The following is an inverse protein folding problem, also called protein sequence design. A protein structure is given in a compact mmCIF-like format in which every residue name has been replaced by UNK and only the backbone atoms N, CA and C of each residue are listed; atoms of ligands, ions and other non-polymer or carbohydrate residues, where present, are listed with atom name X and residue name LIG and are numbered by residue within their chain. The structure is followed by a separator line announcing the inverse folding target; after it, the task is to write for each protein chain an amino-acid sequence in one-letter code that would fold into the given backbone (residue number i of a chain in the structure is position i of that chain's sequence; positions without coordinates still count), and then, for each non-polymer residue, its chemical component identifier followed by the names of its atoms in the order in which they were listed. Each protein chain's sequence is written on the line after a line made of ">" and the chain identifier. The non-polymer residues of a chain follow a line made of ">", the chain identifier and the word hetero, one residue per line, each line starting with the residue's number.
data_IF_051539369703
#
_entry.id   IF_051539369703
#
_cell.length_a   1.000
_cell.length_b   1.000
_cell.length_c   1.000
_cell.angle_alpha   90.00
_cell.angle_beta   90.00
_cell.angle_gamma   90.00
#
_symmetry.space_group_name_H-M   'P 1'
#
loop_
_entity.id
_entity.type
_entity.pdbx_description
1 polymer ?
#
# COMPACT_ATOMS: atom_id res chain seq x y z
N UNK A 1 11.25 -23.79 14.32
CA UNK A 1 10.11 -23.60 13.58
C UNK A 1 9.95 -21.97 13.33
N UNK A 2 10.64 -21.66 12.13
CA UNK A 2 10.80 -20.55 11.85
C UNK A 2 9.47 -19.93 11.81
N UNK A 3 9.27 -18.35 12.53
CA UNK A 3 7.88 -17.39 12.64
C UNK A 3 8.45 -16.46 12.10
N UNK A 4 7.43 -15.95 11.20
CA UNK A 4 7.49 -15.32 10.16
C UNK A 4 6.27 -13.83 10.65
N UNK A 5 6.64 -12.81 10.58
CA UNK A 5 5.38 -12.10 11.44
C UNK A 5 5.13 -11.12 9.84
N UNK A 6 3.35 -11.62 9.97
CA UNK A 6 2.83 -10.70 8.81
C UNK A 6 2.93 -9.39 8.86
N UNK A 7 3.08 -8.45 9.58
CA UNK A 7 3.18 -7.03 9.67
C UNK A 7 4.59 -6.38 9.19
N UNK A 8 5.41 -7.18 9.67
CA UNK A 8 6.58 -6.72 8.97
C UNK A 8 6.77 -7.47 7.23
N UNK A 9 6.39 -8.56 6.87
CA UNK A 9 6.54 -8.77 5.94
C UNK A 9 6.15 -7.78 4.82
N UNK A 10 4.52 -7.28 5.23
CA UNK A 10 3.77 -6.82 4.26
C UNK A 10 4.62 -5.42 4.50
N UNK A 11 5.14 -4.47 5.38
CA UNK A 11 6.10 -3.25 5.30
C UNK A 11 6.98 -3.51 4.58
N UNK A 12 7.77 -4.62 5.05
CA UNK A 12 9.25 -5.05 3.63
C UNK A 12 8.55 -5.06 2.18
N UNK A 13 7.31 -5.99 2.36
CA UNK A 13 7.05 -5.74 0.85
C UNK A 13 6.71 -4.54 -0.07
N UNK A 14 6.03 -3.80 0.84
CA UNK A 14 5.40 -2.27 0.26
C UNK A 14 6.64 -1.03 0.24
N UNK A 15 7.91 -1.38 1.42
CA UNK A 15 8.98 -0.74 0.65
C UNK A 15 9.82 -0.81 -0.52
N UNK A 16 10.04 -2.18 -0.47
CA UNK A 16 10.09 -3.22 -1.99
C UNK A 16 9.98 -2.59 -3.31
N UNK A 17 8.72 -2.47 -2.94
CA UNK A 17 7.85 -1.82 -4.30
C UNK A 17 7.82 -0.44 -4.13
N UNK A 18 8.07 0.49 -3.27
CA UNK A 18 8.50 1.57 -3.52
C UNK A 18 9.60 2.15 -4.04
N UNK A 19 10.32 1.47 -3.95
CA UNK A 19 11.67 0.82 -4.47
C UNK A 19 12.33 0.57 -6.18
N UNK A 20 11.04 -0.14 -6.38
CA UNK A 20 10.66 -0.81 -7.74
C UNK A 20 9.40 -0.02 -8.65
N UNK A 21 8.90 0.34 -8.20
CA UNK A 21 7.62 0.54 -8.95
C UNK A 21 7.97 2.08 -10.15
N UNK A 22 7.52 1.41 -11.61
CA UNK A 22 8.52 2.13 -12.13
C UNK A 22 7.66 3.57 -12.98
N UNK A 23 6.55 3.64 -12.58
CA UNK A 23 5.13 4.38 -12.89
C UNK A 23 5.92 5.97 -12.24
N UNK A 24 6.01 5.99 -11.23
CA UNK A 24 5.66 7.26 -10.23
C UNK A 24 6.77 7.38 -8.73
N UNK A 25 7.74 6.32 -9.29
CA UNK A 25 8.82 6.42 -8.43
C UNK A 25 9.73 7.65 -8.23
N UNK A 26 9.63 8.72 -9.75
CA UNK A 26 10.65 9.86 -9.57
C UNK A 26 9.82 10.83 -9.47
N UNK A 27 8.37 10.57 -9.37
CA UNK A 27 7.37 11.96 -9.41
C UNK A 27 7.15 12.27 -8.31
N UNK A 28 7.25 13.57 -8.28
CA UNK A 28 6.98 14.77 -7.13
C UNK A 28 5.33 14.99 -7.08
N UNK A 29 4.49 15.23 -6.51
CA UNK A 29 3.17 15.20 -5.94
C UNK A 29 3.58 17.17 -5.77
N UNK A 30 2.64 17.75 -6.50
CA UNK A 30 2.68 19.26 -6.81
C UNK A 30 1.35 19.76 -6.89
N UNK A 31 0.05 19.39 -6.86
CA UNK A 31 -0.71 19.80 -6.86
C UNK A 31 -2.02 18.38 -6.05
N UNK A 32 -2.92 18.75 -5.58
CA UNK A 32 -4.02 17.87 -5.31
C UNK A 32 -5.32 18.73 -5.62
N UNK A 33 -6.30 18.56 -6.17
CA UNK A 33 -7.18 19.41 -6.55
C UNK A 33 -8.49 18.31 -6.21
N UNK A 34 -9.34 18.95 -5.38
CA UNK A 34 -10.83 17.94 -5.30
C UNK A 34 -12.01 18.79 -6.11
N UNK A 35 -11.92 19.49 -6.91
CA UNK A 35 -12.66 20.19 -8.20
C UNK A 35 -13.47 21.98 -7.36
N UNK A 36 -12.93 22.16 -6.20
CA UNK A 36 -13.29 23.50 -5.20
C UNK A 36 -13.06 24.74 -6.21
N UNK A 37 -11.47 24.71 -6.37
CA UNK A 37 -10.83 25.58 -7.21
C UNK A 37 -10.15 25.55 -8.55
N UNK A 38 -9.83 26.25 -9.23
CA UNK A 38 -9.53 26.34 -10.68
C UNK A 38 -7.75 25.67 -10.33
N UNK A 39 -7.54 24.59 -11.21
CA UNK A 39 -5.78 24.23 -10.99
C UNK A 39 -5.08 24.98 -11.36
N UNK A 40 -3.77 25.14 -10.10
CA UNK A 40 -2.90 26.04 -10.65
C UNK A 40 -1.97 25.43 -11.84
N UNK A 41 -1.81 24.39 -12.03
CA UNK A 41 -1.05 23.29 -12.88
C UNK A 41 -1.69 23.15 -13.75
N UNK A 42 -1.45 23.36 -15.11
CA UNK A 42 -2.40 23.21 -16.40
C UNK A 42 -3.54 23.97 -16.43
N UNK A 43 -3.45 24.94 -16.45
CA UNK A 43 -4.88 25.68 -15.87
C UNK A 43 -5.78 25.84 -17.29
N UNK A 44 -5.12 25.78 -18.78
CA UNK A 44 -5.30 25.74 -20.23
C UNK A 44 -5.62 24.63 -20.63
N UNK A 45 -5.06 23.55 -20.24
CA UNK A 45 -5.38 21.68 -20.65
C UNK A 45 -6.41 21.54 -20.26
N UNK A 46 -7.11 21.44 -20.91
CA UNK A 46 -8.50 20.25 -21.11
C UNK A 46 -7.96 18.86 -20.47
N UNK A 47 -8.30 18.20 -19.48
CA UNK A 47 -8.62 16.96 -19.01
C UNK A 47 -10.27 16.11 -18.97
N UNK A 48 -9.96 15.57 -20.53
CA UNK A 48 -11.38 14.63 -20.88
C UNK A 48 -11.53 14.05 -19.89
N UNK A 49 -10.92 13.28 -19.48
CA UNK A 49 -11.17 12.31 -17.98
C UNK A 49 -12.01 13.17 -17.23
N UNK A 50 -11.34 14.23 -16.39
CA UNK A 50 -12.08 15.02 -15.47
C UNK A 50 -13.46 15.49 -16.51
N UNK A 51 -13.37 15.93 -17.45
CA UNK A 51 -14.46 16.64 -17.57
C UNK A 51 -15.92 15.46 -18.04
N UNK A 52 -15.51 14.28 -18.41
CA UNK A 52 -16.37 12.97 -18.27
C UNK A 52 -16.75 12.14 -16.83
N UNK A 53 -15.90 12.54 -15.68
CA UNK A 53 -16.50 12.60 -14.02
C UNK A 53 -17.99 12.72 -14.05
N UNK A 54 -18.35 11.86 -13.69
CA UNK A 54 -20.37 12.45 -13.16
C UNK A 54 -19.91 13.64 -11.88
N UNK A 55 -20.80 14.73 -12.51
CA UNK A 55 -20.83 15.95 -11.06
C UNK A 55 -20.98 15.54 -9.95
N UNK A 56 -21.84 14.47 -9.63
CA UNK A 56 -22.34 14.01 -8.35
C UNK A 56 -21.32 13.02 -7.66
N UNK A 57 -20.31 12.44 -8.13
CA UNK A 57 -18.95 12.20 -7.32
C UNK A 57 -18.08 12.46 -6.99
N UNK A 58 -17.60 12.52 -5.51
CA UNK A 58 -16.47 13.69 -4.92
C UNK A 58 -14.99 13.17 -6.16
N UNK A 59 -14.16 13.82 -6.19
CA UNK A 59 -13.20 13.39 -6.84
C UNK A 59 -11.90 14.46 -6.46
N UNK A 60 -10.69 13.39 -6.35
CA UNK A 60 -9.51 13.92 -6.25
C UNK A 60 -8.69 13.66 -7.36
N UNK A 61 -8.14 14.73 -7.59
CA UNK A 61 -6.97 14.97 -8.77
C UNK A 61 -5.86 15.15 -8.34
N UNK A 62 -4.54 14.20 -8.32
CA UNK A 62 -3.17 14.48 -8.27
C UNK A 62 -2.39 15.10 -9.57
N UNK A 63 -1.86 15.91 -9.31
CA UNK A 63 -0.83 16.30 -10.40
C UNK A 63 1.02 16.02 -10.09
N UNK A 64 1.48 15.35 -10.78
CA UNK A 64 3.05 14.75 -10.50
C UNK A 64 3.45 15.53 -11.58
N UNK A 65 5.07 15.91 -10.88
CA UNK A 65 6.20 16.35 -12.06
C UNK A 65 7.08 15.55 -11.55
N UNK A 66 7.78 14.47 -12.65
CA UNK A 66 9.23 14.37 -12.95
C UNK A 66 10.10 15.48 -13.22
N UNK A 67 11.40 15.81 -12.13
CA UNK A 67 12.10 16.91 -12.40
C UNK A 67 13.11 16.22 -13.36
N UNK A 68 13.15 16.81 -14.87
CA UNK A 68 14.40 16.79 -15.82
C UNK A 68 15.90 17.22 -15.32
N UNK A 69 17.30 16.69 -14.84
CA UNK A 69 18.33 17.03 -14.54
C UNK A 69 18.36 17.05 -12.71
N UNK A 70 17.57 16.51 -11.81
CA UNK A 70 17.53 15.92 -10.49
C UNK A 70 18.21 14.50 -10.90
N UNK A 71 19.62 14.12 -9.70
CA UNK A 71 19.32 12.94 -9.54
C UNK A 71 18.41 12.43 -8.96
N UNK A 72 18.09 11.04 -9.92
CA UNK A 72 16.68 10.77 -9.86
C UNK A 72 16.41 10.15 -7.71
N UNK A 73 16.22 10.89 -7.12
CA UNK A 73 16.20 10.51 -5.56
C UNK A 73 14.39 10.26 -5.48
N UNK A 74 14.39 8.49 -5.16
CA UNK A 74 12.99 8.24 -5.25
C UNK A 74 12.44 8.97 -3.87
N UNK A 75 11.23 10.04 -3.86
CA UNK A 75 10.66 10.69 -2.87
C UNK A 75 10.19 10.09 -1.66
N UNK A 76 10.51 10.05 -0.46
CA UNK A 76 10.51 9.83 0.99
C UNK A 76 8.86 10.09 0.89
N UNK A 77 7.72 9.23 1.74
CA UNK A 77 6.23 9.69 1.98
C UNK A 77 6.52 10.56 2.56
N UNK A 78 7.62 11.10 3.62
CA UNK A 78 7.76 12.06 4.48
C UNK A 78 8.52 13.40 4.36
N UNK A 79 8.28 13.14 2.91
CA UNK A 79 8.92 14.31 1.78
C UNK A 79 8.05 15.01 0.73
N UNK A 80 7.14 14.84 0.98
CA UNK A 80 6.17 15.18 0.01
C UNK A 80 5.70 16.64 0.61
N UNK A 81 6.10 17.58 -0.66
CA UNK A 81 6.41 18.35 -1.25
C UNK A 81 4.72 19.37 -0.70
N UNK A 82 4.13 20.45 0.09
CA UNK A 82 3.38 21.00 0.06
C UNK A 82 3.10 21.45 -1.16
N UNK A 83 1.87 21.76 -1.64
CA UNK A 83 1.15 22.42 -2.54
C UNK A 83 -0.31 23.55 -2.24
N UNK A 84 0.34 24.21 -1.95
CA UNK A 84 -0.92 25.09 -2.46
C UNK A 84 -2.27 24.91 -1.53
N UNK A 85 -2.60 23.20 -0.82
CA UNK A 85 -3.31 23.68 0.10
C UNK A 85 -3.25 23.58 1.47
N UNK A 86 -2.99 24.47 2.25
CA UNK A 86 -2.65 24.68 3.98
C UNK A 86 -3.54 23.74 4.94
N UNK A 87 -4.10 23.36 4.31
CA UNK A 87 -5.13 22.59 4.94
C UNK A 87 -4.79 21.20 5.02
N UNK A 88 -4.02 20.43 4.13
CA UNK A 88 -3.66 19.14 4.11
C UNK A 88 -2.87 18.60 5.14
N UNK A 89 -3.29 17.57 6.16
CA UNK A 89 -2.19 17.09 7.16
C UNK A 89 -1.36 16.24 6.47
N UNK A 90 -0.05 16.04 7.41
CA UNK A 90 1.06 15.23 6.91
C UNK A 90 0.51 13.45 6.98
N UNK A 91 -0.26 13.19 7.22
CA UNK A 91 -0.89 11.89 7.33
C UNK A 91 -2.06 12.00 5.93
N UNK A 92 -2.67 12.69 5.69
CA UNK A 92 -3.25 12.80 4.56
C UNK A 92 -2.33 12.91 3.42
N UNK A 93 -1.49 13.22 3.57
CA UNK A 93 -0.67 13.58 2.43
C UNK A 93 0.37 12.38 2.21
N UNK A 94 0.65 12.08 3.19
CA UNK A 94 1.52 10.19 3.08
C UNK A 94 0.55 9.45 2.73
N UNK A 95 -1.08 9.05 3.13
CA UNK A 95 -1.75 8.55 2.34
C UNK A 95 -2.15 9.23 0.91
N UNK A 96 -2.21 9.63 0.08
CA UNK A 96 -2.49 10.63 -0.74
C UNK A 96 -0.93 9.91 -1.90
N UNK A 97 0.14 10.14 -0.96
CA UNK A 97 1.76 9.55 -1.74
C UNK A 97 0.90 7.81 -2.01
N UNK A 98 0.72 7.07 -1.02
CA UNK A 98 0.39 5.41 -1.06
C UNK A 98 -0.38 5.28 -1.73
N UNK A 99 -1.72 5.69 -2.19
CA UNK A 99 -2.80 5.72 -2.97
C UNK A 99 -2.17 5.80 -4.68
N UNK A 100 -1.68 6.97 -4.93
CA UNK A 100 -0.71 7.15 -6.21
C UNK A 100 0.15 5.86 -6.57
N UNK A 101 0.64 5.51 -5.37
CA UNK A 101 1.99 4.46 -5.49
C UNK A 101 1.23 3.16 -5.87
N UNK A 102 0.33 3.08 -5.06
CA UNK A 102 -0.79 2.06 -5.47
C UNK A 102 -1.39 1.42 -6.21
N UNK A 103 -2.06 2.42 -7.29
CA UNK A 103 -2.94 2.47 -8.16
C UNK A 103 -2.56 1.42 -8.99
N UNK A 104 -4.21 0.98 -9.27
CA UNK A 104 -3.88 -0.27 -9.99
C UNK A 104 -2.83 -1.55 -9.47
N UNK A 105 -2.07 -1.57 -8.34
CA UNK A 105 -1.56 -2.76 -7.88
C UNK A 105 -1.78 -3.62 -7.45
N UNK A 106 -3.27 -3.39 -7.03
CA UNK A 106 -3.92 -4.92 -5.79
C UNK A 106 -3.11 -5.87 -5.83
N UNK A 107 -3.57 -6.60 -7.13
CA UNK A 107 -3.00 -8.07 -7.87
C UNK A 107 -1.93 -8.46 -7.95
N UNK A 108 -0.82 -7.31 -8.18
CA UNK A 108 0.90 -7.45 -8.36
C UNK A 108 1.20 -7.44 -7.24
N UNK A 109 0.46 -6.65 -5.91
CA UNK A 109 0.60 -6.66 -4.30
C UNK A 109 0.90 -7.94 -3.55
N UNK A 110 -0.06 -8.34 -4.00
CA UNK A 110 -1.34 -9.89 -3.84
C UNK A 110 -0.40 -11.07 -3.96
N UNK A 111 -0.27 -11.13 -5.43
CA UNK A 111 0.51 -12.16 -6.05
C UNK A 111 2.34 -11.93 -5.88
N UNK A 112 2.57 -11.14 -5.06
CA UNK A 112 4.42 -10.73 -5.13
C UNK A 112 4.21 -11.60 -3.23
N UNK A 113 3.01 -11.21 -2.63
CA UNK A 113 2.86 -11.75 -1.05
C UNK A 113 2.84 -12.99 -1.60
N UNK A 114 2.17 -13.89 -1.93
CA UNK A 114 1.89 -15.22 -2.74
C UNK A 114 3.22 -16.00 -2.96
N UNK A 115 3.77 -15.29 -3.76
CA UNK A 115 4.90 -16.08 -4.04
C UNK A 115 6.21 -15.59 -2.96
N UNK A 116 5.97 -15.10 -2.26
CA UNK A 116 7.02 -14.41 -1.64
C UNK A 116 6.50 -16.07 -0.31
N UNK A 117 5.06 -15.95 0.14
CA UNK A 117 4.90 -17.11 1.15
C UNK A 117 4.95 -18.31 0.73
N UNK A 118 4.84 -18.83 -0.52
CA UNK A 118 5.47 -19.74 -1.43
C UNK A 118 7.16 -20.44 -1.53
N UNK A 119 7.29 -19.66 -1.03
CA UNK A 119 9.36 -19.40 -1.02
C UNK A 119 9.64 -19.76 0.00
N UNK A 120 8.55 -19.64 1.24
CA UNK A 120 8.83 -20.10 2.49
C UNK A 120 8.97 -21.74 2.81
N UNK A 121 9.81 -22.03 3.96
CA UNK A 121 9.57 -23.55 4.23
C UNK A 121 8.21 -23.52 4.51
N UNK A 122 7.60 -24.85 4.13
CA UNK A 122 6.51 -25.22 4.53
C UNK A 122 6.19 -25.09 5.91
N UNK A 123 7.41 -25.74 6.80
CA UNK A 123 7.21 -25.93 8.57
C UNK A 123 7.12 -24.26 8.69
N UNK A 124 7.38 -23.28 8.33
CA UNK A 124 7.20 -21.49 8.97
C UNK A 124 6.04 -21.31 9.59
N UNK A 125 5.37 -20.75 10.28
CA UNK A 125 3.92 -20.71 10.79
C UNK A 125 4.20 -18.58 10.39
N UNK A 126 3.25 -18.12 10.20
CA UNK A 126 2.90 -16.83 10.07
C UNK A 126 2.06 -16.35 11.50
N UNK A 127 3.06 -15.64 12.06
CA UNK A 127 2.24 -14.68 13.23
C UNK A 127 1.82 -13.73 13.11
N UNK A 128 0.22 -13.58 12.81
CA UNK A 128 -0.36 -12.49 12.50
C UNK A 128 -1.24 -11.50 14.04
N UNK A 129 -0.65 -10.11 13.81
CA UNK A 129 -1.01 -9.23 15.22
C UNK A 129 -1.60 -8.25 14.45
N UNK A 130 -3.38 -8.11 14.99
CA UNK A 130 -3.98 -6.58 14.73
C UNK A 130 -3.55 -5.87 15.76
N UNK A 131 -3.26 -4.55 15.35
CA UNK A 131 -3.71 -3.03 16.44
C UNK A 131 -4.76 -3.07 17.50
N UNK A 132 -5.74 -4.24 17.31
CA UNK A 132 -6.82 -4.37 18.36
C UNK A 132 -5.93 -5.48 19.31
N UNK A 133 -5.10 -6.06 19.39
CA UNK A 133 -4.12 -6.67 20.36
C UNK A 133 -4.76 -8.38 19.74
N UNK A 134 -5.43 -9.00 18.18
CA UNK A 134 -5.85 -10.07 17.55
C UNK A 134 -4.49 -10.42 17.77
N UNK A 135 -4.56 -12.14 17.95
CA UNK A 135 -3.52 -12.99 17.64
C UNK A 135 -3.41 -14.25 16.66
N UNK A 136 -3.33 -14.41 15.43
CA UNK A 136 -3.54 -15.32 15.26
C UNK A 136 -2.06 -16.25 14.71
N UNK A 137 -1.73 -17.30 14.88
CA UNK A 137 -0.45 -18.05 14.55
C UNK A 137 -1.07 -19.19 13.43
N UNK A 138 -0.86 -18.95 11.71
CA UNK A 138 -1.16 -20.10 11.12
C UNK A 138 0.12 -20.49 10.20
N UNK A 139 -0.16 -21.89 9.27
CA UNK A 139 1.06 -22.17 8.56
C UNK A 139 1.15 -21.22 6.79
N UNK A 140 2.02 -21.34 7.03
CA UNK A 140 2.53 -20.08 5.81
C UNK A 140 1.64 -20.15 4.52
N UNK A 141 1.08 -21.51 4.57
CA UNK A 141 0.10 -21.79 3.03
C UNK A 141 -1.32 -21.35 3.59
N UNK A 142 -1.82 -21.36 4.51
CA UNK A 142 -3.17 -21.12 5.35
C UNK A 142 -3.75 -19.77 5.02
N UNK A 143 -4.31 -19.53 3.72
CA UNK A 143 -4.86 -18.00 3.34
C UNK A 143 -5.47 -18.56 1.98
N UNK A 144 -6.94 -17.23 1.55
CA UNK A 144 -7.46 -17.45 1.05
C UNK A 144 -7.23 -16.14 0.21
N UNK A 145 -7.10 -15.80 -1.15
CA UNK A 145 -7.43 -14.93 -2.02
C UNK A 145 -8.58 -14.40 -1.91
N UNK A 146 -9.20 -13.28 -1.90
CA UNK A 146 -10.80 -12.98 -1.66
C UNK A 146 -10.08 -11.41 -3.14
N UNK A 147 -11.62 -11.62 -4.15
CA UNK A 147 -12.02 -10.55 -4.52
C UNK A 147 -13.21 -9.79 -4.44
N UNK A 148 -13.38 -8.87 -4.53
CA UNK A 148 -14.79 -8.13 -4.52
C UNK A 148 -15.28 -7.22 -5.38
N UNK A 149 -15.87 -6.99 -6.11
CA UNK A 149 -16.64 -5.70 -7.03
C UNK A 149 -16.67 -4.01 -6.00
N UNK A 150 -16.19 -3.45 -6.35
CA UNK A 150 -15.99 -1.92 -5.45
C UNK A 150 -16.59 -1.10 -6.24
N UNK A 151 -17.42 0.14 -5.90
CA UNK A 151 -17.76 1.43 -6.31
C UNK A 151 -17.40 2.39 -5.16
N UNK A 152 -16.28 2.81 -5.82
CA UNK A 152 -15.89 4.06 -4.75
C UNK A 152 -16.53 4.99 -4.88
N UNK A 153 -16.66 6.09 -3.07
CA UNK A 153 -17.02 6.89 -3.24
C UNK A 153 -16.82 8.35 -3.80
N UNK A 154 -15.36 8.06 -3.38
CA UNK A 154 -14.42 9.33 -4.25
C UNK A 154 -13.51 8.89 -5.56
N UNK A 155 -13.65 9.57 -6.54
CA UNK A 155 -13.05 8.88 -7.42
C UNK A 155 -11.20 9.81 -7.57
N UNK A 156 -10.50 9.04 -7.74
CA UNK A 156 -9.05 9.61 -8.03
C UNK A 156 -8.36 9.47 -9.32
N UNK A 157 -7.94 10.68 -10.08
CA UNK A 157 -7.38 10.89 -11.27
C UNK A 157 -5.96 11.03 -10.84
N UNK A 158 -4.93 10.62 -11.70
CA UNK A 158 -3.37 11.27 -11.39
C UNK A 158 -3.07 11.46 -12.96
N UNK A 159 -2.56 12.64 -12.67
CA UNK A 159 -1.59 13.40 -14.04
C UNK A 159 -0.51 13.50 -13.32
N UNK A 160 0.12 12.37 -14.54
CA UNK A 160 1.79 12.22 -14.49
C UNK A 160 2.67 13.32 -15.49
N UNK A 161 3.02 14.21 -15.13
CA UNK A 161 3.66 14.77 -16.37
C UNK A 161 5.45 14.52 -16.55
N UNK A 162 5.71 13.85 -17.49
CA UNK A 162 7.07 13.88 -17.61
C UNK A 162 7.95 14.52 -18.75
N UNK A 163 8.75 15.64 -18.54
CA UNK A 163 10.06 16.13 -19.65
C UNK A 163 10.07 15.26 -20.18
N UNK A 164 9.79 15.41 -21.94
CA UNK A 164 10.29 15.02 -22.93
C UNK A 164 11.73 15.21 -23.55
N UNK A 165 12.34 14.46 -23.68
CA UNK A 165 13.71 14.64 -24.22
C UNK A 165 13.53 14.98 -25.86
N UNK A 166 13.55 15.95 -26.08
CA UNK A 166 13.27 16.57 -27.79
C UNK A 166 14.67 16.65 -28.26
N UNK A 167 15.22 15.99 -29.35
CA UNK A 167 16.43 16.49 -29.93
C UNK A 167 16.23 18.32 -30.09
N UNK A 168 17.24 18.82 -29.32
CA UNK A 168 17.71 19.78 -29.31
C UNK A 168 17.21 20.92 -30.83
N UNK A 169 16.27 21.01 -31.61
CA UNK A 169 16.13 22.28 -32.85
C UNK A 169 15.23 23.04 -32.79
N UNK A 170 14.62 23.32 -31.48
CA UNK A 170 13.36 24.33 -31.48
C UNK A 170 12.92 25.15 -29.92
N UNK A 171 13.88 24.57 -28.57
CA UNK A 171 13.77 24.88 -27.65
C UNK A 171 12.94 25.16 -26.98
N UNK A 172 11.34 24.16 -27.67
CA UNK A 172 10.83 23.96 -26.81
C UNK A 172 10.80 22.88 -25.98
N UNK A 173 10.26 22.71 -24.66
CA UNK A 173 9.90 21.24 -24.02
C UNK A 173 8.56 21.01 -24.29
N UNK A 174 8.40 19.73 -24.82
CA UNK A 174 7.20 19.19 -24.61
C UNK A 174 7.15 18.31 -23.58
N UNK A 175 6.13 18.06 -23.14
CA UNK A 175 5.73 17.39 -21.87
C UNK A 175 4.68 15.84 -22.42
N UNK A 176 5.34 14.98 -21.43
CA UNK A 176 4.65 13.28 -21.81
C UNK A 176 3.32 13.71 -20.94
N UNK A 177 2.23 13.40 -20.86
CA UNK A 177 1.27 13.12 -20.01
C UNK A 177 0.56 11.95 -19.79
N UNK A 178 0.64 11.39 -18.86
CA UNK A 178 0.43 9.70 -18.26
C UNK A 178 -1.03 9.99 -17.44
N UNK A 179 -1.72 9.54 -17.65
CA UNK A 179 -3.08 9.78 -17.37
C UNK A 179 -3.79 8.41 -16.46
N UNK A 180 -4.76 8.52 -15.19
CA UNK A 180 -4.80 7.52 -14.57
C UNK A 180 -6.11 7.45 -14.02
N UNK A 181 -6.91 6.35 -13.75
CA UNK A 181 -7.92 6.81 -12.70
C UNK A 181 -8.34 5.72 -11.89
N UNK A 182 -9.28 6.20 -11.29
CA UNK A 182 -9.24 4.83 -10.04
C UNK A 182 -11.26 5.63 -9.80
N UNK A 183 -11.82 4.33 -10.03
CA UNK A 183 -13.13 4.54 -9.59
C UNK A 183 -13.71 5.11 -11.01
N UNK A 184 -14.84 5.81 -11.52
CA UNK A 184 -15.79 6.06 -12.31
C UNK A 184 -17.07 5.53 -12.12
N UNK A 185 -17.83 5.21 -13.01
CA UNK A 185 -19.61 5.41 -13.56
C UNK A 185 -19.54 3.68 -12.93
N UNK A 186 -18.43 3.00 -12.80
CA UNK A 186 -18.45 1.68 -12.55
C UNK A 186 -17.97 0.65 -11.40
N UNK A 187 -18.27 -0.53 -11.15
CA UNK A 187 -17.39 -0.85 -10.06
C UNK A 187 -16.28 -1.65 -11.01
N UNK A 188 -15.19 -1.57 -9.95
CA UNK A 188 -13.60 -1.92 -9.95
C UNK A 188 -13.23 -3.31 -9.50
N UNK A 189 -12.89 -4.20 -9.50
CA UNK A 189 -11.83 -5.44 -8.87
C UNK A 189 -11.00 -4.96 -7.53
N UNK A 190 -11.52 -5.56 -6.24
CA UNK A 190 -10.99 -5.03 -5.35
C UNK A 190 -10.46 -6.35 -4.48
N UNK A 191 -9.06 -6.23 -4.22
CA UNK A 191 -8.39 -8.03 -3.87
C UNK A 191 -7.63 -7.82 -2.92
N UNK A 192 -7.68 -8.90 -1.93
CA UNK A 192 -6.92 -8.73 -0.80
C UNK A 192 -6.86 -10.01 -0.26
N UNK A 193 -5.96 -10.62 0.88
CA UNK A 193 -5.88 -11.48 1.28
C UNK A 193 -6.39 -12.00 2.48
N UNK A 194 -6.71 -13.29 2.72
CA UNK A 194 -7.83 -13.76 3.83
C UNK A 194 -6.90 -14.50 4.48
N UNK A 195 -6.77 -14.45 6.12
CA UNK A 195 -6.10 -15.40 6.77
C UNK A 195 -6.77 -16.03 7.75
N UNK A 196 -6.58 -17.48 8.24
CA UNK A 196 -7.59 -17.85 9.68
C UNK A 196 -9.09 -18.42 8.40
N UNK A 197 -9.35 -20.12 8.73
CA UNK A 197 -10.46 -20.18 8.00
C UNK A 197 -11.62 -20.69 9.03
N UNK A 198 -12.54 -20.79 8.47
CA UNK A 198 -13.63 -21.24 9.33
C UNK A 198 -13.85 -22.97 10.28
N UNK A 199 -12.43 -23.45 9.61
CA UNK A 199 -12.60 -24.93 9.56
C UNK A 199 -11.27 -24.93 11.23
N UNK A 200 -10.81 -24.48 11.28
CA UNK A 200 -9.44 -24.76 12.05
C UNK A 200 -10.21 -25.03 13.58
N UNK A 201 -10.86 -25.93 14.06
CA UNK A 201 -11.45 -26.28 15.54
C UNK A 201 -10.74 -25.97 16.40
N UNK A 202 -9.62 -25.67 16.65
CA UNK A 202 -8.74 -25.91 18.07
C UNK A 202 -7.72 -24.89 18.53
N UNK A 203 -8.57 -23.27 18.10
CA UNK A 203 -7.76 -22.55 19.03
C UNK A 203 -9.01 -21.60 19.64
N UNK A 204 -8.77 -21.14 20.67
CA UNK A 204 -9.70 -20.53 21.50
C UNK A 204 -10.42 -19.36 20.84
N UNK A 205 -10.12 -19.34 19.60
CA UNK A 205 -10.47 -18.14 19.02
C UNK A 205 -11.45 -18.52 17.91
N UNK A 206 -11.88 -19.19 18.19
CA UNK A 206 -13.00 -19.92 16.99
C UNK A 206 -13.39 -18.84 16.18
N UNK A 207 -13.06 -18.63 14.62
CA UNK A 207 -13.54 -18.21 13.61
C UNK A 207 -12.97 -16.34 13.42
N UNK A 208 -11.61 -16.64 14.38
CA UNK A 208 -11.07 -15.40 14.16
C UNK A 208 -10.49 -15.40 12.57
N UNK A 209 -11.39 -14.40 11.60
CA UNK A 209 -10.26 -13.78 10.05
C UNK A 209 -9.51 -12.92 10.10
N UNK A 210 -8.45 -12.45 9.80
CA UNK A 210 -7.87 -11.25 9.71
C UNK A 210 -7.76 -11.47 7.93
N UNK A 211 -8.19 -9.97 7.38
CA UNK A 211 -7.53 -9.22 6.41
C UNK A 211 -6.48 -8.76 6.32
N UNK A 212 -5.49 -8.95 5.17
CA UNK A 212 -4.33 -8.23 4.60
C UNK A 212 -5.23 -7.70 2.99
N UNK A 213 -5.18 -6.29 3.40
CA UNK A 213 -5.33 -5.11 2.14
C UNK A 213 -4.06 -4.45 1.70
N UNK A 214 -3.18 -4.37 1.26
CA UNK A 214 -2.15 -4.18 1.01
C UNK A 214 -2.17 -2.88 -0.06
N UNK A 215 -3.26 -2.36 -0.48
CA UNK A 215 -3.75 -1.37 -1.35
C UNK A 215 -4.80 -0.23 -0.37
N UNK A 216 -5.24 -0.54 0.87
CA UNK A 216 -6.13 0.28 1.55
C UNK A 216 -6.02 1.98 1.44
N UNK A 217 -5.33 2.20 0.74
CA UNK A 217 -4.73 3.98 0.35
C UNK A 217 -5.26 4.30 -0.98
N UNK A 218 -5.95 3.29 -1.91
CA UNK A 218 -6.75 3.79 -3.03
C UNK A 218 -7.82 4.10 -2.37
N UNK A 219 -8.02 3.39 -1.37
CA UNK A 219 -9.78 4.16 -0.98
C UNK A 219 -9.76 4.64 -0.13
N UNK A 220 -8.04 5.72 0.41
CA UNK A 220 -8.18 6.74 1.31
C UNK A 220 -8.44 6.48 2.76
N UNK A 221 -8.16 5.20 3.20
CA UNK A 221 -8.33 4.72 4.07
C UNK A 221 -6.93 3.84 4.82
N UNK A 222 -6.33 3.94 6.17
CA UNK A 222 -5.17 3.13 6.45
C UNK A 222 -5.95 2.29 7.52
N UNK A 223 -4.81 1.41 7.66
CA UNK A 223 -5.59 0.50 9.12
C UNK A 223 -5.71 0.97 10.20
N UNK A 224 -6.25 0.50 11.21
CA UNK A 224 -6.33 0.84 12.54
C UNK A 224 -5.10 1.20 13.49
N UNK A 225 -3.98 0.64 13.46
CA UNK A 225 -2.78 1.03 14.09
C UNK A 225 -2.26 2.20 13.07
N UNK A 226 -2.81 2.86 12.26
CA UNK A 226 -2.31 4.12 11.67
C UNK A 226 -1.31 3.33 10.20
N UNK A 227 -0.97 2.44 9.45
CA UNK A 227 -0.12 1.28 8.98
C UNK A 227 -0.61 1.87 7.70
N UNK A 228 -0.16 1.96 6.65
CA UNK A 228 -0.23 2.15 5.25
C UNK A 228 -1.02 0.95 4.39
N UNK A 229 -0.95 0.22 5.17
CA UNK A 229 -2.11 -1.13 4.54
C UNK A 229 -3.14 -1.61 5.62
N UNK A 230 -3.90 -2.45 5.56
CA UNK A 230 -5.01 -2.78 6.51
C UNK A 230 -5.23 -4.35 6.85
N UNK A 231 -4.88 -4.92 8.12
CA UNK A 231 -4.25 -5.62 8.53
C UNK A 231 -5.27 -6.36 9.86
N UNK A 232 -6.41 -6.05 9.96
CA UNK A 232 -7.46 -5.96 10.53
C UNK A 232 -8.36 -7.56 10.49
N UNK A 233 -9.53 -7.47 11.75
CA UNK A 233 -10.70 -8.56 11.48
C UNK A 233 -11.38 -7.93 10.66
N UNK A 234 -11.85 -9.31 9.83
CA UNK A 234 -13.01 -9.21 8.79
C UNK A 234 -13.94 -8.22 8.66
N UNK A 235 -14.64 -8.22 9.86
CA UNK A 235 -15.75 -7.58 10.14
C UNK A 235 -15.55 -5.62 10.42
N UNK A 236 -14.45 -5.77 10.68
CA UNK A 236 -13.82 -4.29 11.34
C UNK A 236 -13.26 -3.88 9.73
N UNK A 237 -12.58 -4.66 9.21
CA UNK A 237 -12.12 -4.07 7.64
C UNK A 237 -13.35 -3.97 6.76
N UNK A 238 -14.45 -4.73 6.42
CA UNK A 238 -15.86 -4.72 5.62
C UNK A 238 -16.25 -3.50 6.46
N UNK A 239 -16.51 -3.24 7.64
CA UNK A 239 -17.24 -1.74 8.44
C UNK A 239 -16.37 -0.47 7.61
N UNK A 240 -15.10 -0.53 7.33
CA UNK A 240 -14.41 0.46 6.89
C UNK A 240 -14.21 0.72 5.11
N UNK A 241 -14.35 -0.47 4.78
CA UNK A 241 -14.62 -0.79 3.12
C UNK A 241 -15.90 -0.09 2.84
N UNK A 242 -16.96 -0.96 3.27
CA UNK A 242 -18.42 -0.28 3.10
C UNK A 242 -18.24 1.66 3.43
N UNK A 243 -17.38 2.44 4.15
CA UNK A 243 -17.43 3.24 4.63
C UNK A 243 -16.91 4.62 3.48
N UNK A 244 -16.17 3.72 2.49
CA UNK A 244 -15.48 4.37 1.63
C UNK A 244 -15.65 4.12 -0.02
N UNK A 245 -16.26 2.86 -0.10
CA UNK A 245 -17.00 2.43 -1.41
C UNK A 245 -18.52 1.65 -1.01
N UNK A 246 -18.96 1.23 -2.08
CA UNK A 246 -20.37 0.34 -1.74
C UNK A 246 -19.72 -1.08 -3.23
N UNK A 247 -19.95 -2.23 -2.01
CA UNK A 247 -19.43 -3.27 -2.25
C UNK A 247 -20.78 -3.79 -3.61
N UNK A 248 -20.33 -4.34 -5.17
CA UNK A 248 -21.20 -5.02 -5.78
C UNK A 248 -21.24 -6.22 -5.81
N UNK A 249 -22.20 -6.78 -5.21
CA UNK A 249 -22.85 -8.06 -5.36
C UNK A 249 -21.76 -9.38 -4.19
N UNK A 250 -21.37 -10.29 -4.58
CA UNK A 250 -20.82 -11.28 -3.01
C UNK A 250 -19.15 -11.04 -3.43
N UNK A 251 -18.66 -11.21 -2.52
CA UNK A 251 -16.84 -11.34 -2.28
C UNK A 251 -16.89 -12.80 -3.40
N UNK A 252 -15.67 -13.09 -4.02
CA UNK A 252 -15.64 -14.84 -4.78
C UNK A 252 -14.15 -14.86 -3.74
N UNK A 253 -14.25 -16.23 -3.16
CA UNK A 253 -12.93 -16.76 -2.52
C UNK A 253 -12.14 -17.27 -3.97
N UNK A 254 -11.11 -16.87 -4.32
CA UNK A 254 -10.43 -17.75 -5.06
C UNK A 254 -9.26 -18.67 -4.15
N UNK A 255 -9.27 -19.86 -4.88
CA UNK A 255 -8.69 -20.97 -4.25
C UNK A 255 -7.08 -20.47 -3.64
N UNK A 256 -6.58 -21.06 -3.26
CA UNK A 256 -5.40 -20.79 -2.09
C UNK A 256 -4.28 -20.28 -3.06
N UNK A 257 -4.62 -19.54 -4.46
CA UNK A 257 -3.58 -18.64 -5.15
C UNK A 257 -3.80 -18.28 -6.39
N UNK A 258 -3.82 -17.30 -6.94
CA UNK A 258 -4.24 -16.02 -7.76
C UNK A 258 -4.11 -16.64 -8.81
N UNK A 259 -5.19 -16.88 -9.29
CA UNK A 259 -5.55 -17.61 -11.03
C UNK A 259 -5.54 -16.02 -11.81
N UNK A 260 -4.22 -16.75 -12.78
CA UNK A 260 -3.79 -15.70 -13.76
C UNK A 260 -5.09 -15.01 -14.78
N UNK A 261 -6.20 -14.67 -14.10
CA UNK A 261 -7.43 -14.42 -14.98
C UNK A 261 -7.19 -12.59 -15.29
N UNK A 262 -6.11 -12.13 -14.74
CA UNK A 262 -6.28 -10.27 -14.96
C UNK A 262 -4.71 -10.09 -14.82
N UNK A 263 -3.85 -10.50 -14.82
CA UNK A 263 -2.13 -10.35 -14.91
C UNK A 263 -2.13 -9.93 -16.14
N UNK A 264 -2.11 -8.91 -17.04
CA UNK A 264 -1.14 -8.28 -17.85
C UNK A 264 -0.30 -9.24 -17.89
N UNK A 265 0.57 -10.05 -19.15
CA UNK A 265 1.96 -10.57 -18.96
C UNK A 265 2.93 -9.77 -18.68
N UNK A 266 3.16 -8.39 -18.96
CA UNK A 266 3.54 -7.45 -18.08
C UNK A 266 3.91 -7.09 -16.90
N UNK A 267 2.88 -7.70 -16.04
CA UNK A 267 2.95 -6.88 -14.33
C UNK A 267 3.25 -8.42 -13.84
N UNK A 268 3.58 -9.91 -14.60
CA UNK A 268 4.34 -10.73 -14.29
C UNK A 268 5.70 -10.83 -13.95
N UNK A 269 6.72 -9.81 -14.45
CA UNK A 269 8.06 -10.22 -13.90
C UNK A 269 8.33 -9.00 -13.36
N UNK A 270 7.73 -8.20 -13.14
CA UNK A 270 7.68 -7.00 -12.15
C UNK A 270 7.54 -7.83 -10.92
N UNK A 271 6.27 -8.24 -11.07
CA UNK A 271 5.65 -9.13 -9.59
C UNK A 271 6.63 -9.76 -9.47
N UNK A 272 7.38 -10.96 -9.77
CA UNK A 272 8.67 -11.96 -9.87
C UNK A 272 9.82 -11.20 -8.94
N UNK A 273 10.17 -10.17 -9.77
CA UNK A 273 11.15 -9.15 -9.62
C UNK A 273 11.31 -8.73 -8.07
N UNK A 274 9.63 -7.93 -7.70
CA UNK A 274 9.55 -7.88 -6.35
C UNK A 274 9.49 -8.60 -5.23
N UNK A 275 9.08 -9.96 -5.60
CA UNK A 275 8.98 -11.29 -4.72
C UNK A 275 10.94 -11.42 -4.50
N UNK A 276 11.51 -11.13 -5.36
CA UNK A 276 12.70 -12.11 -5.30
C UNK A 276 13.36 -11.15 -4.22
N UNK A 277 13.72 -9.45 -4.59
CA UNK A 277 13.60 -8.60 -3.61
C UNK A 277 13.67 -8.58 -2.34
N UNK A 278 12.46 -8.96 -2.06
CA UNK A 278 11.68 -9.26 -0.99
C UNK A 278 12.35 -10.29 0.03
N UNK A 279 12.37 -11.28 -0.60
CA UNK A 279 13.36 -12.30 -0.29
C UNK A 279 14.76 -12.86 0.04
N UNK A 280 15.52 -11.57 -0.88
CA UNK A 280 16.56 -11.24 -0.40
C UNK A 280 16.86 -10.46 0.84
N UNK A 281 15.68 -9.72 0.78
CA UNK A 281 15.95 -8.51 2.16
C UNK A 281 15.36 -9.36 3.56
N UNK A 282 14.75 -10.49 3.32
CA UNK A 282 14.19 -11.71 4.48
C UNK A 282 15.52 -12.26 4.91
N UNK A 283 16.11 -12.74 3.64
CA UNK A 283 17.74 -13.09 4.28
C UNK A 283 18.69 -12.20 5.26
N UNK A 284 18.33 -10.97 4.44
CA UNK A 284 19.18 -9.87 5.71
C UNK A 284 19.39 -9.90 6.64
N UNK A 285 17.72 -9.46 6.62
CA UNK A 285 17.17 -9.58 7.90
C UNK A 285 17.57 -10.74 9.06
N UNK A 286 17.46 -11.41 8.51
CA UNK A 286 17.96 -12.91 9.42
C UNK A 286 18.97 -12.97 9.74
N UNK A 287 20.29 -12.49 8.81
CA UNK A 287 22.12 -12.16 8.93
C UNK A 287 21.90 -11.29 9.98
N UNK A 288 20.71 -10.33 10.27
CA UNK A 288 20.86 -9.43 11.70
C UNK A 288 20.42 -8.36 11.08
N UNK A 289 20.49 -7.57 10.01
CA UNK A 289 19.86 -6.35 9.07
C UNK A 289 19.11 -5.74 9.67
N UNK A 290 18.72 -4.68 10.46
CA UNK A 290 17.98 -3.71 11.08
C UNK A 290 16.80 -3.18 9.70
N UNK A 291 15.55 -2.99 10.03
CA UNK A 291 14.42 -2.47 9.08
C UNK A 291 13.83 -1.38 9.85
N UNK A 292 13.35 -0.79 9.63
CA UNK A 292 12.15 0.55 10.08
C UNK A 292 10.55 -0.59 10.69
N UNK A 293 10.19 -0.79 11.48
CA UNK A 293 9.26 -1.31 11.67
C UNK A 293 7.79 -0.48 11.25
N UNK A 294 7.87 0.66 10.86
CA UNK A 294 7.09 1.49 10.11
C UNK A 294 7.00 1.72 8.69
N UNK A 295 8.16 2.27 8.34
CA UNK A 295 8.39 2.19 6.89
C UNK A 295 9.36 1.87 5.95
N UNK A 296 9.77 -0.14 6.85
CA UNK A 296 10.52 -0.98 5.81
C UNK A 296 11.80 -0.74 5.84
N UNK A 297 12.46 0.92 5.80
CA UNK A 297 13.45 1.28 5.53
C UNK A 297 14.46 0.70 5.76
N UNK A 298 15.72 -0.06 5.15
CA UNK A 298 16.94 -0.72 5.95
C UNK A 298 17.77 0.39 6.92
N UNK A 299 18.29 -0.51 7.70
CA UNK A 299 19.38 0.02 8.60
C UNK A 299 18.95 1.49 9.52
N UNK A 300 17.48 0.79 9.50
CA UNK A 300 16.67 1.79 11.33
C UNK A 300 17.91 1.61 12.56
N UNK A 301 18.45 2.67 12.73
CA UNK A 301 19.01 3.24 13.69
C UNK A 301 18.51 3.45 15.40
N UNK A 302 16.93 3.74 15.41
CA UNK A 302 16.33 4.11 16.71
C UNK A 302 15.60 3.22 17.25
N UNK A 303 16.17 2.43 18.60
CA UNK A 303 15.47 1.43 18.77
C UNK A 303 14.24 1.88 19.85
N UNK A 304 13.37 1.16 19.61
CA UNK A 304 11.98 1.21 21.03
C UNK A 304 12.46 0.97 22.14
N UNK A 305 12.74 1.68 23.37
CA UNK A 305 13.55 1.98 24.39
C UNK A 305 12.49 0.82 25.96
N UNK A 306 11.32 0.51 25.53
CA UNK A 306 11.03 0.05 26.27
C UNK A 306 10.87 -1.87 25.69
N UNK A 307 10.85 -2.31 24.60
CA UNK A 307 10.71 -3.83 24.04
C UNK A 307 11.97 -3.97 23.53
N UNK A 308 12.95 -3.15 23.03
CA UNK A 308 14.03 -3.29 22.53
C UNK A 308 14.59 -4.44 21.31
N UNK A 309 13.24 -4.14 20.71
CA UNK A 309 12.79 -5.08 19.38
C UNK A 309 12.75 -4.62 18.41
N UNK A 310 11.87 -3.34 18.17
CA UNK A 310 10.91 -2.95 17.41
C UNK A 310 12.09 -1.64 16.94
N UNK A 311 12.65 -1.40 15.86
CA UNK A 311 13.70 -0.14 15.36
C UNK A 311 12.92 0.70 14.06
N UNK A 312 13.18 1.97 14.57
CA UNK A 312 12.48 2.95 13.38
C UNK A 312 13.51 3.83 12.53
N UNK A 313 13.28 4.49 11.86
CA UNK A 313 14.35 5.94 11.06
C UNK A 313 14.70 6.82 12.22
N UNK A 314 13.71 7.20 12.70
CA UNK A 314 13.66 8.23 13.67
C UNK A 314 12.36 8.53 14.43
N UNK A 315 12.33 9.86 15.35
CA UNK A 315 11.05 9.78 15.91
C UNK A 315 9.88 9.86 15.48
N UNK A 316 9.66 10.40 13.78
CA UNK A 316 8.59 10.22 12.99
C UNK A 316 7.88 8.88 12.71
N UNK A 317 8.59 8.62 12.40
CA UNK A 317 8.66 6.78 11.92
C UNK A 317 8.10 6.02 13.16
N UNK A 318 8.81 6.34 14.57
CA UNK A 318 8.39 5.87 15.36
C UNK A 318 7.10 6.07 16.36
N UNK A 319 6.66 7.42 16.17
CA UNK A 319 4.95 8.18 16.36
C UNK A 319 4.50 7.63 15.24
N UNK A 320 4.14 7.78 14.19
CA UNK A 320 3.16 7.07 13.25
C UNK A 320 2.77 5.45 13.72
N UNK A 321 4.25 4.63 13.80
CA UNK A 321 4.16 3.27 13.99
C UNK A 321 3.38 3.20 15.24
N UNK A 322 3.66 3.96 16.68
CA UNK A 322 2.81 3.72 17.99
C UNK A 322 1.80 3.25 18.10
N UNK A 323 0.54 3.40 17.56
CA UNK A 323 -0.63 3.16 17.65
C UNK A 323 -0.83 1.96 17.08
N UNK A 324 0.31 0.96 16.57
CA UNK A 324 0.49 -0.51 16.55
C UNK A 324 1.03 -1.04 17.34
N UNK A 325 2.39 -0.29 17.21
CA UNK A 325 3.62 -0.77 18.17
C UNK A 325 3.02 -1.17 19.84
N UNK A 326 2.24 -0.21 20.38
CA UNK A 326 2.02 -0.16 21.59
C UNK A 326 1.34 -0.75 22.39
N UNK A 327 0.65 -2.04 21.22
CA UNK A 327 -0.19 -3.08 21.72
C UNK A 327 0.63 -3.96 21.98
N UNK A 328 1.43 -4.05 20.61
CA UNK A 328 2.63 -5.59 21.28
C UNK A 328 3.49 -5.08 21.94
N UNK A 329 4.50 -4.09 22.70
CA UNK A 329 5.11 -3.50 23.24
C UNK A 329 5.38 -4.25 24.42
N UNK A 330 4.48 -4.22 25.43
CA UNK A 330 4.62 -5.14 26.41
C UNK A 330 5.45 -6.43 26.36
N UNK A 331 3.75 -6.99 25.29
CA UNK A 331 4.30 -8.33 25.33
C UNK A 331 5.94 -8.98 24.46
N UNK A 332 6.34 -8.11 23.65
CA UNK A 332 7.75 -8.14 23.13
C UNK A 332 9.04 -7.75 23.89
N UNK A 333 8.11 -7.07 25.23
CA UNK A 333 9.64 -6.90 25.80
C UNK A 333 9.58 -7.91 27.31
N UNK A 334 8.40 -8.73 26.74
CA UNK A 334 7.96 -10.24 28.10
C UNK A 334 7.57 -9.43 29.30
N UNK A 335 6.71 -8.17 29.23
CA UNK A 335 6.44 -7.53 30.64
C UNK A 335 4.64 -7.84 30.69
N UNK A 336 4.37 -7.85 31.60
CA UNK A 336 2.77 -9.07 31.60
C UNK A 336 2.32 -7.97 32.13
#
# INVERSE_FOLDING_TARGET
>A
MDTVDLHDLATILLRERLLSEPRFKHSHLREINDGSAPRSLLPDIPLPVLDDLPDNIPHLAFFLVEIANEIPKIPEPTEVTRTGNDDVSELELEMYFWAIRHHNSGYALVHAMQIVLDALPITTKLRIRTSRGHLLTVPVSSFSIVELPIIALTNSYICNMKPQEIPESDGHTSLTLAQHTTGGSGSFPWVYMLFGDEGVANTQENGLQVVLDLVSPMLFFRGLGGEIFSMERMEEYHTKLLSQGAIEGRPFKYSDRVGFRSIEVQEGSETVQLSERVLTRLSKIKEGESFCAYCGKEMANSLCTVCRKAMYCDKKCQKRGWKYHKTWCKIDAGLK
#
